data_IF_641566320029
#
_entry.id   IF_641566320029
#
_cell.length_a   1.000
_cell.length_b   1.000
_cell.length_c   1.000
_cell.angle_alpha   90.00
_cell.angle_beta   90.00
_cell.angle_gamma   90.00
#
_symmetry.space_group_name_H-M   'P 1'
#
loop_
_entity.id
_entity.type
_entity.pdbx_description
1 polymer ?
#
# COMPACT_ATOMS: atom_id res chain seq x y z
N UNK A 1 20.57 15.31 39.51
CA UNK A 1 20.24 14.67 38.78
C UNK A 1 19.70 13.32 38.40
N UNK A 2 20.79 12.25 38.77
CA UNK A 2 20.25 11.02 39.04
C UNK A 2 18.97 10.43 39.28
N UNK A 3 18.72 10.99 40.44
CA UNK A 3 17.40 10.67 41.34
C UNK A 3 16.34 11.13 40.54
N UNK A 4 16.65 11.98 40.26
CA UNK A 4 15.14 12.56 39.17
C UNK A 4 14.87 11.70 38.03
N UNK A 5 16.22 10.97 36.88
CA UNK A 5 15.92 10.31 35.88
C UNK A 5 15.89 8.90 36.26
N UNK A 6 16.09 8.69 37.39
CA UNK A 6 15.68 7.40 37.68
C UNK A 6 13.95 7.32 38.13
N UNK A 7 13.82 8.33 39.04
CA UNK A 7 11.91 8.44 39.22
C UNK A 7 11.74 8.33 38.36
N UNK A 8 11.84 9.25 37.23
CA UNK A 8 10.87 9.46 35.85
C UNK A 8 10.90 7.75 35.34
N UNK A 9 11.84 7.00 34.97
CA UNK A 9 12.49 5.97 34.74
C UNK A 9 11.70 4.55 35.24
N UNK A 10 11.49 4.59 36.51
CA UNK A 10 10.38 4.32 37.27
C UNK A 10 8.86 4.69 36.91
N UNK A 11 8.76 5.81 36.82
CA UNK A 11 7.17 6.17 36.65
C UNK A 11 6.69 5.75 35.07
N UNK A 12 7.62 5.68 33.95
CA UNK A 12 7.46 6.03 32.57
C UNK A 12 7.07 4.13 32.41
N UNK A 13 7.96 3.20 33.20
CA UNK A 13 7.74 1.72 33.50
C UNK A 13 6.81 1.67 34.09
N UNK A 14 6.15 1.87 34.73
CA UNK A 14 5.02 1.51 35.76
C UNK A 14 3.77 2.00 34.91
N UNK A 15 3.89 2.80 34.18
CA UNK A 15 2.70 3.90 32.82
C UNK A 15 2.83 2.28 32.02
N UNK A 16 3.47 2.30 31.47
CA UNK A 16 3.74 1.36 30.56
C UNK A 16 3.42 -0.02 31.20
N UNK A 17 3.20 -0.87 32.07
CA UNK A 17 3.03 -1.81 32.93
C UNK A 17 1.66 -1.58 32.84
N UNK A 18 1.11 -0.52 33.30
CA UNK A 18 -0.19 -0.46 33.67
C UNK A 18 -1.23 -0.37 31.85
N UNK A 19 -0.55 0.17 30.86
CA UNK A 19 -1.33 0.74 29.70
C UNK A 19 -1.14 -1.14 28.95
N UNK A 20 -0.27 -1.84 29.32
CA UNK A 20 -0.24 -3.19 28.59
C UNK A 20 -1.53 -3.96 29.49
N UNK A 21 -1.79 -3.95 31.25
CA UNK A 21 -2.79 -4.51 32.15
C UNK A 21 -4.08 -3.90 31.17
N UNK A 22 -4.38 -2.96 30.85
CA UNK A 22 -5.33 -2.05 30.60
C UNK A 22 -5.46 -2.74 28.95
N UNK A 23 -4.57 -2.99 28.33
CA UNK A 23 -4.40 -3.42 26.95
C UNK A 23 -5.34 -5.30 26.79
N UNK A 24 -4.31 -5.42 27.96
CA UNK A 24 -5.48 -7.04 28.10
C UNK A 24 -6.86 -7.37 28.54
N UNK A 25 -6.68 -6.45 29.26
CA UNK A 25 -8.47 -6.26 29.87
C UNK A 25 -9.55 -6.03 28.68
N UNK A 26 -9.24 -4.64 28.36
CA UNK A 26 -10.17 -4.82 26.83
C UNK A 26 -10.31 -5.70 26.05
N UNK A 27 -8.58 -6.80 25.46
CA UNK A 27 -8.96 -7.74 25.15
C UNK A 27 -9.85 -8.70 25.17
N UNK A 28 -9.80 -8.97 26.78
CA UNK A 28 -10.53 -10.30 27.09
C UNK A 28 -11.85 -9.56 26.70
N UNK A 29 -12.66 -8.34 27.68
CA UNK A 29 -13.94 -7.95 26.80
C UNK A 29 -13.78 -7.26 28.61
N UNK A 30 -13.58 -7.34 29.70
CA UNK A 30 -13.42 -7.18 30.88
C UNK A 30 -13.91 -5.38 31.29
N UNK A 31 -15.34 -5.34 31.10
CA UNK A 31 -15.14 -4.29 31.42
C UNK A 31 -14.80 -3.76 33.25
N UNK A 32 -15.37 -4.63 34.01
CA UNK A 32 -14.73 -4.62 35.38
C UNK A 32 -13.70 -4.23 35.87
N UNK A 33 -12.68 -4.78 35.22
CA UNK A 33 -11.14 -4.92 34.89
C UNK A 33 -10.54 -3.31 35.05
N UNK A 34 -11.41 -3.27 33.23
CA UNK A 34 -11.18 -1.95 32.66
C UNK A 34 -10.89 -0.83 33.02
N UNK A 35 -12.47 -0.75 34.09
CA UNK A 35 -13.03 0.55 35.38
C UNK A 35 -11.92 0.38 36.01
N UNK A 36 -11.39 -0.60 36.85
CA UNK A 36 -10.28 -0.23 38.08
C UNK A 36 -9.25 -0.06 37.87
N UNK A 37 -8.80 -0.03 36.33
CA UNK A 37 -7.16 -0.27 36.21
C UNK A 37 -7.38 1.57 35.91
N UNK A 38 -8.57 2.02 35.04
CA UNK A 38 -8.41 3.24 34.17
C UNK A 38 -8.76 4.19 35.80
N UNK A 39 -9.71 3.82 36.85
CA UNK A 39 -9.61 4.91 37.88
C UNK A 39 -8.76 5.12 38.67
N UNK A 40 -8.15 4.17 38.47
CA UNK A 40 -6.02 4.06 39.42
C UNK A 40 -5.84 5.19 38.91
N UNK A 41 -5.89 5.36 37.36
CA UNK A 41 -4.88 6.16 36.96
C UNK A 41 -6.01 6.53 35.19
N UNK A 42 -6.88 7.55 35.12
CA UNK A 42 -7.45 7.81 33.77
C UNK A 42 -6.32 8.66 32.42
N UNK A 43 -4.94 8.79 33.28
CA UNK A 43 -3.98 9.60 32.28
C UNK A 43 -3.73 8.63 31.26
N UNK A 44 -3.76 6.94 31.62
CA UNK A 44 -3.54 6.03 30.44
C UNK A 44 -4.51 5.82 29.39
N UNK A 45 -5.59 5.93 29.39
CA UNK A 45 -6.13 5.96 28.15
C UNK A 45 -5.76 6.92 26.31
N UNK A 46 -5.10 7.65 26.70
CA UNK A 46 -4.98 8.16 25.81
C UNK A 46 -3.11 7.66 25.73
N UNK A 47 -2.44 7.40 26.08
CA UNK A 47 -0.86 6.39 26.18
C UNK A 47 -0.89 5.69 24.81
N UNK A 48 -0.44 6.25 23.48
CA UNK A 48 -0.34 5.53 22.23
C UNK A 48 0.78 4.33 22.71
N UNK A 49 0.44 3.01 22.23
CA UNK A 49 1.18 1.93 21.82
C UNK A 49 2.60 2.31 20.70
N UNK A 50 3.27 1.60 20.33
CA UNK A 50 4.44 1.48 19.03
C UNK A 50 3.62 2.34 17.68
N UNK A 51 2.84 1.72 17.84
CA UNK A 51 1.97 2.22 16.29
C UNK A 51 1.23 3.52 16.04
N UNK A 52 1.04 4.22 17.72
CA UNK A 52 0.65 5.21 18.08
C UNK A 52 -1.19 5.30 18.22
N UNK A 53 -1.42 4.13 18.47
CA UNK A 53 -2.42 3.57 18.81
C UNK A 53 -2.88 4.08 20.25
N UNK A 54 -4.24 4.54 21.03
CA UNK A 54 -4.45 4.34 22.21
C UNK A 54 -5.44 3.30 22.30
N UNK A 55 -5.54 3.12 23.63
CA UNK A 55 -6.73 2.37 23.65
C UNK A 55 -7.64 1.81 23.32
N UNK A 56 -8.15 2.91 23.00
CA UNK A 56 -9.87 3.32 22.05
C UNK A 56 -9.37 2.30 20.78
N UNK A 57 -8.04 2.51 19.89
CA UNK A 57 -7.86 1.63 18.84
C UNK A 57 -8.25 0.05 19.61
N UNK A 58 -7.53 -0.33 20.36
CA UNK A 58 -7.44 -1.36 20.61
C UNK A 58 -8.84 -2.18 21.70
N UNK A 59 -9.65 -1.20 21.80
CA UNK A 59 -10.90 -1.61 22.07
C UNK A 59 -11.40 -1.81 20.86
N UNK A 60 -11.81 -0.84 19.68
CA UNK A 60 -12.56 -1.52 18.51
C UNK A 60 -11.62 -2.01 17.65
N UNK A 61 -10.23 -2.34 17.69
CA UNK A 61 -9.72 -3.91 17.01
C UNK A 61 -10.59 -5.09 17.65
N UNK A 62 -10.98 -5.12 18.99
CA UNK A 62 -11.03 -6.30 19.91
C UNK A 62 -12.96 -6.57 18.95
N UNK A 63 -13.66 -5.60 17.97
CA UNK A 63 -14.99 -5.70 17.80
C UNK A 63 -15.82 -4.61 18.27
N UNK A 64 -15.14 -3.42 19.17
CA UNK A 64 -15.98 -2.50 19.53
C UNK A 64 -16.94 -2.60 20.55
N UNK A 65 -16.07 -3.68 21.25
CA UNK A 65 -17.59 -3.65 22.52
C UNK A 65 -18.24 -2.63 23.12
N UNK A 66 -19.64 -1.83 23.06
CA UNK A 66 -20.16 -0.88 23.25
C UNK A 66 -20.16 -0.13 24.64
N UNK A 67 -19.90 -1.04 25.50
CA UNK A 67 -19.83 -0.64 27.03
C UNK A 67 -18.61 0.09 27.21
N UNK A 68 -17.50 -0.73 26.92
CA UNK A 68 -15.95 -0.50 27.02
C UNK A 68 -15.77 0.92 26.00
N UNK A 69 -15.77 1.16 24.89
CA UNK A 69 -15.91 1.81 24.00
C UNK A 69 -16.84 3.33 24.39
N UNK A 70 -17.63 3.38 25.34
CA UNK A 70 -18.62 4.53 25.76
C UNK A 70 -17.43 4.65 27.32
N UNK A 71 -17.23 3.80 27.85
CA UNK A 71 -16.75 3.78 29.20
C UNK A 71 -15.40 4.79 28.93
N UNK A 72 -14.27 3.99 28.04
CA UNK A 72 -13.42 4.88 27.88
C UNK A 72 -13.64 6.22 26.83
N UNK A 73 -14.31 6.81 26.26
CA UNK A 73 -15.13 7.95 25.93
C UNK A 73 -15.30 8.97 27.60
N UNK A 74 -16.20 8.27 28.14
CA UNK A 74 -16.67 9.22 29.04
C UNK A 74 -15.38 9.54 30.09
N UNK A 75 -13.93 8.53 30.32
CA UNK A 75 -13.07 9.14 30.59
C UNK A 75 -12.14 9.57 29.81
N UNK A 76 -12.39 10.45 28.95
CA UNK A 76 -11.46 11.07 28.25
C UNK A 76 -10.65 10.29 27.10
N UNK A 77 -11.11 9.34 26.68
CA UNK A 77 -9.79 8.94 25.57
C UNK A 77 -10.23 10.07 24.12
N UNK A 78 -9.26 10.21 23.67
CA UNK A 78 -9.23 10.95 22.50
C UNK A 78 -10.21 10.55 21.35
N UNK A 79 -11.48 10.76 20.74
CA UNK A 79 -11.90 9.88 19.69
C UNK A 79 -11.40 10.36 18.39
N UNK A 80 -10.30 11.34 18.13
CA UNK A 80 -10.00 11.64 17.24
C UNK A 80 -8.21 11.75 17.13
N UNK A 81 -7.90 11.03 18.10
CA UNK A 81 -6.88 10.50 18.03
C UNK A 81 -5.87 9.97 16.51
N UNK A 82 -4.36 10.64 16.36
CA UNK A 82 -4.30 10.10 14.85
C UNK A 82 -2.97 9.25 15.23
N UNK A 83 -3.01 7.69 14.60
CA UNK A 83 -2.15 6.47 15.07
C UNK A 83 -0.70 7.49 13.64
N UNK A 84 0.14 6.52 13.87
CA UNK A 84 1.68 6.56 12.85
C UNK A 84 1.07 6.03 11.55
N UNK A 85 -0.34 5.79 11.36
CA UNK A 85 -0.77 5.84 10.22
C UNK A 85 -1.54 6.56 9.65
N UNK A 86 -1.75 7.94 10.36
CA UNK A 86 -3.06 8.81 10.09
C UNK A 86 -3.84 8.57 10.15
N UNK A 87 -4.40 7.30 11.01
CA UNK A 87 -5.79 6.92 11.07
C UNK A 87 -6.50 7.12 12.55
N UNK A 88 -7.50 8.32 12.49
CA UNK A 88 -8.43 7.59 13.98
C UNK A 88 -9.38 6.60 14.05
N UNK A 89 -9.52 6.33 15.22
CA UNK A 89 -10.24 4.98 15.63
C UNK A 89 -11.64 5.68 14.49
N UNK A 90 -12.16 6.61 14.42
CA UNK A 90 -13.39 6.55 13.75
C UNK A 90 -13.12 5.62 12.28
N UNK A 91 -12.30 5.91 11.07
CA UNK A 91 -11.71 5.29 10.35
C UNK A 91 -11.55 3.67 10.43
N UNK A 92 -10.59 3.53 11.49
CA UNK A 92 -10.88 1.84 12.06
C UNK A 92 -12.26 1.38 12.27
N UNK A 93 -13.17 2.17 12.67
CA UNK A 93 -14.36 1.28 13.32
C UNK A 93 -14.92 1.38 11.92
N UNK A 94 -15.12 2.10 10.58
CA UNK A 94 -15.81 2.14 9.13
C UNK A 94 -14.61 0.05 8.67
N UNK A 95 -13.34 0.67 8.87
CA UNK A 95 -12.94 -0.21 7.98
C UNK A 95 -13.04 -1.58 8.36
N UNK A 96 -12.86 -1.67 10.02
CA UNK A 96 -13.87 -3.13 10.02
C UNK A 96 -14.97 -3.45 10.18
N UNK A 97 -15.78 -2.74 9.85
CA UNK A 97 -17.14 -2.98 9.67
C UNK A 97 -17.69 -3.11 10.89
N UNK A 98 -17.31 -2.09 11.26
CA UNK A 98 -18.19 -2.30 12.85
C UNK A 98 -19.63 -2.17 12.92
N UNK A 99 -20.34 -2.81 14.05
CA UNK A 99 -21.81 -2.39 14.23
C UNK A 99 -21.87 -0.74 14.33
N UNK A 100 -23.10 -0.68 13.63
CA UNK A 100 -23.80 0.54 12.99
C UNK A 100 -23.48 2.07 14.39
N UNK A 101 -24.20 1.16 15.69
CA UNK A 101 -24.11 1.71 16.95
C UNK A 101 -22.83 2.20 17.57
N UNK A 102 -21.91 1.18 17.17
CA UNK A 102 -20.58 2.25 17.54
C UNK A 102 -20.27 3.21 16.74
N UNK A 103 -20.40 3.13 15.59
CA UNK A 103 -19.98 4.27 14.72
C UNK A 103 -20.65 5.23 14.82
N UNK A 104 -21.99 5.26 14.49
CA UNK A 104 -23.22 6.38 15.83
C UNK A 104 -22.55 6.67 17.17
N UNK A 105 -21.69 5.77 18.01
CA UNK A 105 -22.03 6.10 19.12
C UNK A 105 -20.56 7.19 18.85
N UNK A 106 -19.60 7.15 18.54
CA UNK A 106 -18.39 7.90 17.94
C UNK A 106 -18.37 8.97 17.43
N UNK A 107 -19.32 9.07 16.17
CA UNK A 107 -19.79 10.39 15.94
C UNK A 107 -20.36 11.61 16.74
N UNK A 108 -21.70 10.65 17.43
CA UNK A 108 -22.29 11.50 18.90
C UNK A 108 -20.84 11.55 20.33
N UNK A 109 -20.16 11.32 20.46
CA UNK A 109 -19.40 11.82 20.73
C UNK A 109 -18.33 12.72 20.29
N UNK A 110 -18.26 13.06 19.13
CA UNK A 110 -17.73 14.50 18.46
C UNK A 110 -16.34 13.64 17.74
N UNK A 111 -16.36 12.21 16.94
CA UNK A 111 -15.51 12.16 15.88
C UNK A 111 -15.32 12.87 14.62
N UNK A 112 -14.66 13.37 14.25
CA UNK A 112 -14.35 14.08 13.09
C UNK A 112 -14.78 13.36 11.95
N UNK A 113 -15.86 13.45 11.41
CA UNK A 113 -16.47 12.70 9.86
C UNK A 113 -15.86 12.86 8.51
N UNK A 114 -15.06 14.20 8.85
CA UNK A 114 -14.27 14.41 7.46
C UNK A 114 -12.74 14.65 7.87
N UNK A 115 -12.64 14.01 8.80
CA UNK A 115 -11.42 13.69 9.04
C UNK A 115 -10.44 12.87 8.14
N UNK A 116 -8.94 13.06 7.55
CA UNK A 116 -8.46 12.67 6.22
C UNK A 116 -7.67 11.37 6.69
N UNK A 117 -7.79 10.31 6.74
CA UNK A 117 -6.50 9.63 6.45
C UNK A 117 -5.59 9.22 5.16
N UNK A 118 -4.37 9.80 5.61
CA UNK A 118 -3.02 9.67 4.71
C UNK A 118 -3.80 8.61 3.46
N UNK A 119 -4.24 7.30 3.79
CA UNK A 119 -4.27 6.23 3.22
C UNK A 119 -5.76 5.78 2.43
N UNK A 120 -6.48 6.13 3.08
CA UNK A 120 -8.05 5.46 2.89
C UNK A 120 -8.88 6.60 2.60
N UNK A 121 -8.47 8.08 2.86
CA UNK A 121 -9.31 9.15 2.37
C UNK A 121 -10.05 9.74 3.25
N UNK A 122 -11.09 10.06 3.13
CA UNK A 122 -12.08 10.70 4.80
C UNK A 122 -13.25 9.29 4.97
N UNK A 123 -13.95 9.45 5.93
CA UNK A 123 -15.04 8.11 6.62
C UNK A 123 -15.52 8.11 5.16
N UNK A 124 -16.78 9.22 5.32
CA UNK A 124 -17.61 8.72 3.36
C UNK A 124 -17.32 8.25 2.51
N UNK A 125 -15.34 8.82 1.84
CA UNK A 125 -14.95 7.65 0.68
C UNK A 125 -15.18 5.88 1.23
N UNK A 126 -14.52 5.82 2.31
CA UNK A 126 -14.46 4.44 3.44
C UNK A 126 -16.10 3.59 3.08
N UNK A 127 -16.90 4.59 3.35
CA UNK A 127 -18.53 4.00 3.44
C UNK A 127 -19.08 3.76 1.74
N UNK A 128 -18.68 4.81 1.34
CA UNK A 128 -18.57 4.04 -0.58
C UNK A 128 -18.12 2.93 -1.00
N UNK A 129 -17.29 2.73 -0.70
CA UNK A 129 -16.21 1.46 -0.64
C UNK A 129 -16.67 0.09 0.08
N UNK A 130 -17.54 0.58 1.31
CA UNK A 130 -18.16 -0.71 1.45
C UNK A 130 -19.49 -0.97 1.55
N UNK A 131 -19.92 0.16 0.04
CA UNK A 131 -21.22 -0.22 -0.13
C UNK A 131 -22.43 -0.11 0.95
N UNK A 132 -22.16 0.48 2.76
CA UNK A 132 -22.86 0.62 3.54
C UNK A 132 -23.32 2.32 2.65
N UNK A 133 -25.40 1.78 2.26
CA UNK A 133 -26.07 2.55 2.86
C UNK A 133 -26.34 3.72 3.39
N UNK A 134 -26.71 2.89 4.56
CA UNK A 134 -27.17 3.65 5.65
C UNK A 134 -26.16 4.11 6.59
N UNK A 135 -24.74 3.92 6.33
CA UNK A 135 -23.27 4.40 7.09
C UNK A 135 -22.99 5.78 6.39
N UNK A 136 -23.69 6.06 4.85
CA UNK A 136 -23.42 6.95 3.68
C UNK A 136 -24.80 8.16 4.32
N UNK A 137 -25.72 7.46 4.12
CA UNK A 137 -26.92 8.46 4.52
C UNK A 137 -27.11 9.07 6.22
N UNK A 138 -26.17 8.28 6.96
CA UNK A 138 -25.93 8.66 8.28
C UNK A 138 -24.56 9.98 8.17
N UNK A 139 -23.20 9.52 7.49
CA UNK A 139 -22.45 10.55 7.34
C UNK A 139 -22.69 11.83 6.69
N UNK A 140 -23.58 12.03 5.24
CA UNK A 140 -23.93 12.50 4.67
C UNK A 140 -24.59 13.59 5.72
N UNK A 141 -25.80 13.23 6.65
CA UNK A 141 -26.51 14.11 7.50
C UNK A 141 -25.69 14.52 8.64
N UNK A 142 -24.94 14.04 8.75
CA UNK A 142 -23.45 15.12 9.79
C UNK A 142 -22.66 16.08 9.14
N UNK A 143 -22.99 16.34 7.84
CA UNK A 143 -22.28 16.99 6.64
C UNK A 143 -20.74 16.21 6.58
N UNK A 144 -20.58 15.23 6.11
CA UNK A 144 -19.13 14.62 5.97
C UNK A 144 -19.32 14.95 4.31
N UNK A 145 -18.15 14.70 3.70
CA UNK A 145 -18.24 15.69 2.10
C UNK A 145 -16.78 14.31 1.82
N UNK A 146 -17.42 13.92 0.86
CA UNK A 146 -16.40 13.07 -0.46
C UNK A 146 -14.98 13.74 -0.69
N UNK A 147 -14.06 13.13 -0.81
CA UNK A 147 -12.81 13.44 -0.95
C UNK A 147 -12.91 13.26 -3.01
N UNK A 148 -12.35 14.76 -3.31
CA UNK A 148 -12.36 14.65 -4.85
C UNK A 148 -11.14 13.86 -5.29
N UNK A 149 -11.93 12.72 -6.28
CA UNK A 149 -10.49 12.16 -6.78
C UNK A 149 -10.48 12.99 -7.95
N UNK A 150 -8.78 13.73 -8.42
CA UNK A 150 -8.27 14.20 -9.12
C UNK A 150 -7.35 13.44 -9.50
N UNK A 151 -6.62 13.30 -11.00
CA UNK A 151 -5.48 12.15 -10.88
C UNK A 151 -4.42 13.58 -11.59
N UNK A 152 -3.43 13.70 -11.53
CA UNK A 152 -1.93 13.89 -12.48
C UNK A 152 -2.16 13.39 -13.17
N UNK A 153 -1.79 13.61 -14.84
CA UNK A 153 -1.57 13.25 -15.58
C UNK A 153 -0.76 13.54 -16.44
N UNK A 154 0.56 12.59 -16.56
CA UNK A 154 1.48 12.75 -17.14
C UNK A 154 1.72 11.96 -18.43
N UNK A 155 2.50 12.72 -19.70
CA UNK A 155 2.20 12.16 -21.30
C UNK A 155 3.18 10.98 -21.02
N UNK A 156 3.33 9.75 -20.98
CA UNK A 156 4.23 9.06 -21.77
C UNK A 156 5.07 8.91 -23.12
N UNK A 157 3.85 8.53 -23.64
CA UNK A 157 4.11 8.86 -24.97
C UNK A 157 2.51 8.95 -26.10
N UNK A 158 2.76 9.05 -27.27
CA UNK A 158 1.41 9.27 -27.73
C UNK A 158 0.08 8.23 -27.24
N UNK A 159 -0.68 8.63 -27.13
CA UNK A 159 -1.71 7.75 -26.46
C UNK A 159 -1.47 7.10 -25.00
N UNK A 160 -0.52 7.15 -24.67
CA UNK A 160 -0.42 6.25 -23.82
C UNK A 160 0.24 7.55 -22.36
N UNK A 161 -0.48 7.13 -21.32
CA UNK A 161 -0.74 8.22 -20.01
C UNK A 161 -0.77 7.91 -18.79
N UNK A 162 0.35 7.96 -17.71
CA UNK A 162 0.47 7.70 -16.24
C UNK A 162 -0.62 8.59 -15.60
N UNK A 163 -1.44 8.09 -14.87
CA UNK A 163 -2.47 9.20 -14.43
C UNK A 163 -1.57 8.65 -12.42
N UNK A 164 -1.41 9.85 -11.98
CA UNK A 164 -0.84 9.43 -10.45
C UNK A 164 -1.92 10.20 -9.43
N UNK A 165 -2.07 8.71 -8.21
CA UNK A 165 -2.69 9.65 -7.55
C UNK A 165 -2.25 10.91 -6.49
N UNK A 166 -3.11 11.86 -6.22
CA UNK A 166 -2.43 13.14 -5.70
C UNK A 166 -2.19 13.29 -4.36
N UNK A 167 -2.42 12.01 -3.83
CA UNK A 167 -2.66 11.71 -2.37
C UNK A 167 -2.80 10.43 -1.82
N UNK A 168 -2.60 9.92 -0.27
CA UNK A 168 -2.65 8.87 -0.25
C UNK A 168 -0.87 7.90 -0.46
N UNK A 169 -1.41 6.97 -1.27
CA UNK A 169 -0.59 5.42 -0.99
C UNK A 169 0.39 6.04 -2.92
N UNK A 170 -0.20 7.06 -3.51
CA UNK A 170 0.30 8.01 -4.92
C UNK A 170 0.21 6.82 -6.14
N UNK A 171 -0.61 6.03 -5.76
CA UNK A 171 -0.64 4.66 -7.19
C UNK A 171 -0.60 5.40 -8.40
N UNK A 172 0.11 4.94 -8.82
CA UNK A 172 0.39 5.14 -10.55
C UNK A 172 -0.54 3.94 -11.38
N UNK A 173 -1.16 4.46 -12.20
CA UNK A 173 -2.02 3.81 -13.47
C UNK A 173 -1.61 4.52 -14.74
N UNK A 174 -1.68 3.33 -15.88
CA UNK A 174 -1.53 3.86 -17.04
C UNK A 174 -2.59 3.47 -18.16
N UNK A 175 -2.87 4.58 -18.53
CA UNK A 175 -4.40 4.79 -19.75
C UNK A 175 -3.58 4.78 -21.09
N UNK A 176 -3.64 3.43 -21.84
CA UNK A 176 -3.65 4.12 -23.54
C UNK A 176 -5.10 4.18 -24.07
N UNK A 177 -4.96 5.15 -25.14
CA UNK A 177 -5.72 4.89 -25.92
C UNK A 177 -5.77 5.41 -27.20
N UNK A 178 -6.30 4.90 -28.35
CA UNK A 178 -6.67 5.23 -29.15
C UNK A 178 -7.40 4.83 -30.08
N UNK A 179 -7.49 3.73 -31.58
CA UNK A 179 -8.74 3.45 -32.56
C UNK A 179 -9.61 2.29 -31.82
N UNK A 180 -9.29 1.34 -31.32
CA UNK A 180 -9.45 0.29 -30.61
C UNK A 180 -10.05 0.68 -29.37
N UNK A 181 -10.16 1.55 -28.95
CA UNK A 181 -10.70 2.14 -27.33
C UNK A 181 -9.65 2.44 -26.54
N UNK A 182 -10.12 2.39 -25.14
CA UNK A 182 -8.59 2.51 -24.21
C UNK A 182 -8.66 1.20 -23.22
N UNK A 183 -7.29 0.95 -22.47
CA UNK A 183 -6.49 0.16 -22.18
C UNK A 183 -6.28 0.15 -20.89
N UNK A 184 -6.52 0.28 -19.66
CA UNK A 184 -6.12 0.44 -18.48
C UNK A 184 -5.25 0.05 -17.75
N UNK A 185 -3.88 0.15 -17.32
CA UNK A 185 -2.99 -1.00 -16.29
C UNK A 185 -3.65 -0.50 -14.76
N UNK A 186 -3.57 -1.32 -13.64
CA UNK A 186 -4.49 -1.03 -12.90
C UNK A 186 -5.61 -0.55 -12.83
N UNK A 187 -6.82 -0.42 -11.93
CA UNK A 187 -7.85 0.45 -11.05
C UNK A 187 -7.66 1.22 -9.74
N UNK A 188 -6.63 1.28 -9.46
CA UNK A 188 -6.56 2.25 -8.20
C UNK A 188 -7.35 1.52 -7.12
N UNK A 189 -6.88 2.03 -6.37
CA UNK A 189 -7.31 1.59 -4.54
C UNK A 189 -8.74 2.04 -4.06
N UNK A 190 -9.25 2.47 -5.37
CA UNK A 190 -11.04 3.15 -4.66
C UNK A 190 -11.77 2.93 -6.29
N UNK A 191 -13.15 2.16 -5.53
CA UNK A 191 -14.34 2.22 -6.34
C UNK A 191 -14.42 3.47 -7.31
N UNK A 192 -14.51 4.61 -6.58
CA UNK A 192 -14.84 5.95 -7.61
C UNK A 192 -13.83 6.44 -8.50
N UNK A 193 -12.28 5.71 -7.93
CA UNK A 193 -11.78 6.43 -9.15
C UNK A 193 -11.81 5.94 -10.67
N UNK A 194 -12.66 4.71 -10.84
CA UNK A 194 -12.83 4.66 -11.87
C UNK A 194 -13.33 5.67 -12.65
N UNK A 195 -14.59 6.35 -11.81
CA UNK A 195 -15.62 7.18 -12.84
C UNK A 195 -14.53 8.44 -12.91
N UNK A 196 -13.56 8.90 -12.41
CA UNK A 196 -12.76 9.62 -12.69
C UNK A 196 -11.26 9.42 -13.98
N UNK A 197 -11.37 7.87 -14.01
CA UNK A 197 -10.82 7.86 -14.56
C UNK A 197 -11.76 7.79 -16.45
N UNK A 198 -12.86 6.97 -16.43
CA UNK A 198 -13.54 7.46 -17.03
C UNK A 198 -13.88 8.90 -17.65
N UNK A 199 -13.57 10.08 -17.14
CA UNK A 199 -13.77 11.22 -17.47
C UNK A 199 -12.30 11.74 -18.28
N UNK A 200 -11.14 11.17 -17.27
CA UNK A 200 -10.11 11.69 -18.39
C UNK A 200 -9.87 10.99 -20.06
N UNK A 201 -10.52 9.74 -19.60
CA UNK A 201 -10.00 8.65 -20.93
C UNK A 201 -11.47 9.59 -21.98
N UNK A 202 -12.84 9.90 -21.35
CA UNK A 202 -13.14 10.87 -22.23
C UNK A 202 -12.72 11.99 -23.01
N UNK A 203 -12.21 12.68 -22.13
CA UNK A 203 -11.28 14.16 -22.46
C UNK A 203 -10.23 13.92 -23.24
N UNK A 204 -9.09 12.24 -23.46
CA UNK A 204 -8.88 12.30 -25.08
C UNK A 204 -9.68 11.60 -26.07
N UNK A 205 -10.81 12.03 -25.89
CA UNK A 205 -11.63 11.57 -27.00
C UNK A 205 -12.20 10.33 -27.67
N UNK A 206 -12.22 9.39 -26.21
CA UNK A 206 -12.31 8.27 -26.17
C UNK A 206 -12.71 7.47 -25.00
N UNK A 207 -13.91 6.69 -25.11
CA UNK A 207 -15.15 6.75 -23.71
C UNK A 207 -15.46 5.58 -23.34
N UNK A 208 -14.73 4.12 -24.32
CA UNK A 208 -15.36 2.94 -23.88
C UNK A 208 -13.97 2.46 -23.34
N UNK A 209 -13.69 2.27 -21.98
CA UNK A 209 -12.62 0.57 -21.63
C UNK A 209 -13.10 -0.12 -21.87
N UNK A 210 -11.83 -1.04 -22.72
CA UNK A 210 -11.95 -2.31 -23.58
C UNK A 210 -11.53 -3.45 -22.47
N UNK A 211 -10.24 -2.99 -22.05
CA UNK A 211 -9.19 -4.05 -21.12
C UNK A 211 -8.82 -3.39 -20.28
N UNK A 212 -8.51 -3.67 -18.92
CA UNK A 212 -7.80 -3.86 -17.80
C UNK A 212 -6.70 -4.61 -17.26
N UNK A 213 -5.48 -4.18 -17.29
CA UNK A 213 -4.90 -5.51 -17.11
C UNK A 213 -3.99 -4.83 -15.68
N UNK A 214 -4.15 -5.93 -14.61
CA UNK A 214 -4.12 -6.08 -13.63
C UNK A 214 -2.59 -6.33 -13.27
N UNK A 215 -1.73 -5.51 -12.86
CA UNK A 215 0.18 -5.66 -12.37
C UNK A 215 -0.11 -6.99 -11.34
N UNK A 216 -0.95 -6.60 -10.23
CA UNK A 216 -0.45 -8.26 -9.28
C UNK A 216 -2.28 -8.19 -8.56
N UNK A 217 -2.50 -8.42 -7.22
CA UNK A 217 -3.95 -8.75 -6.67
C UNK A 217 -4.08 -7.56 -4.80
N UNK A 218 -3.34 -7.00 -4.93
CA UNK A 218 -3.51 -5.58 -3.75
C UNK A 218 -4.62 -4.58 -4.54
N UNK A 219 -5.44 -4.51 -3.04
CA UNK A 219 -6.67 -3.71 -3.28
C UNK A 219 -6.31 -2.59 -3.63
N UNK A 220 -5.34 -1.89 -3.52
CA UNK A 220 -4.67 -0.52 -3.92
C UNK A 220 -5.08 -0.48 -5.69
N UNK A 221 -4.49 -1.82 -6.31
CA UNK A 221 -4.66 -1.74 -7.56
C UNK A 221 -5.74 -2.54 -8.24
N UNK A 222 -6.66 -2.95 -7.78
CA UNK A 222 -7.63 -3.41 -8.09
C UNK A 222 -8.94 -3.41 -8.18
N UNK A 223 -9.24 -2.26 -7.17
CA UNK A 223 -10.77 -1.92 -6.01
C UNK A 223 -11.89 -1.63 -7.77
N UNK A 224 -11.28 -1.21 -8.14
CA UNK A 224 -12.39 -0.13 -9.49
C UNK A 224 -12.60 -1.87 -10.24
N UNK A 225 -11.93 -2.97 -10.78
CA UNK A 225 -12.41 -3.65 -10.94
C UNK A 225 -13.63 -4.37 -11.38
N UNK A 226 -14.38 -4.05 -10.20
CA UNK A 226 -15.69 -5.28 -9.98
C UNK A 226 -16.75 -3.76 -11.07
N UNK A 227 -16.42 -2.59 -11.19
CA UNK A 227 -16.92 -1.69 -12.24
C UNK A 227 -16.42 -1.66 -13.59
N UNK A 228 -15.46 -1.95 -13.57
CA UNK A 228 -14.83 -2.57 -14.46
C UNK A 228 -15.17 -3.77 -15.74
N UNK A 229 -15.50 -4.89 -14.64
CA UNK A 229 -15.78 -6.09 -15.01
C UNK A 229 -16.87 -5.97 -16.04
N UNK A 230 -18.38 -5.04 -15.44
CA UNK A 230 -19.32 -5.55 -16.56
C UNK A 230 -19.12 -5.17 -18.07
N UNK A 231 -17.97 -4.13 -18.20
CA UNK A 231 -18.16 -3.42 -19.66
C UNK A 231 -16.64 -4.00 -20.58
N UNK A 232 -15.56 -4.26 -19.54
CA UNK A 232 -14.43 -4.39 -20.05
C UNK A 232 -13.89 -5.93 -19.42
N UNK A 233 -13.22 -6.21 -20.51
CA UNK A 233 -11.92 -8.21 -20.06
C UNK A 233 -11.19 -7.20 -19.00
N UNK A 234 -11.09 -8.02 -17.54
CA UNK A 234 -9.95 -7.84 -16.69
C UNK A 234 -9.19 -9.18 -16.69
N UNK A 235 -8.16 -8.31 -17.10
CA UNK A 235 -6.87 -9.52 -17.19
C UNK A 235 -5.79 -9.26 -16.31
N UNK A 236 -5.54 -10.60 -15.78
CA UNK A 236 -4.48 -11.08 -14.49
C UNK A 236 -4.02 -12.30 -14.98
N UNK A 237 -2.68 -12.29 -14.32
CA UNK A 237 -1.86 -13.85 -14.44
C UNK A 237 -2.73 -14.91 -14.60
N UNK A 238 -3.85 -15.03 -13.23
CA UNK A 238 -4.49 -16.10 -13.74
C UNK A 238 -5.36 -16.64 -14.79
N UNK A 239 -6.13 -15.83 -15.85
CA UNK A 239 -6.88 -15.37 -16.62
C UNK A 239 -5.55 -15.53 -18.31
N UNK A 240 -4.01 -15.28 -17.78
CA UNK A 240 -3.22 -15.46 -19.03
C UNK A 240 -3.44 -16.55 -20.02
N UNK A 241 -3.19 -17.61 -19.60
CA UNK A 241 -3.45 -19.03 -20.07
C UNK A 241 -4.72 -18.96 -20.91
N UNK A 242 -5.95 -18.70 -20.19
CA UNK A 242 -7.50 -19.09 -20.70
C UNK A 242 -7.65 -17.98 -21.72
N UNK A 243 -7.34 -16.99 -21.61
CA UNK A 243 -7.65 -15.80 -23.06
C UNK A 243 -6.44 -16.10 -24.16
N UNK A 244 -5.17 -17.04 -24.11
CA UNK A 244 -4.37 -17.28 -24.95
C UNK A 244 -5.01 -18.48 -26.03
N UNK A 245 -5.74 -19.50 -24.81
CA UNK A 245 -6.46 -20.65 -25.42
C UNK A 245 -7.90 -20.43 -26.39
N UNK A 246 -8.66 -18.85 -25.52
CA UNK A 246 -9.47 -18.43 -26.76
C UNK A 246 -8.84 -17.19 -27.97
N UNK A 247 -7.52 -17.11 -28.33
CA UNK A 247 -7.32 -16.43 -29.21
C UNK A 247 -7.14 -14.71 -29.11
N UNK A 248 -7.69 -14.36 -27.65
CA UNK A 248 -7.15 -12.73 -27.38
C UNK A 248 -5.94 -12.58 -27.22
N UNK A 249 -4.99 -13.50 -26.41
CA UNK A 249 -3.75 -13.67 -26.77
C UNK A 249 -3.00 -14.45 -27.38
N UNK A 250 -1.55 -14.34 -27.43
CA UNK A 250 -0.54 -14.84 -28.15
C UNK A 250 0.42 -15.58 -27.60
N UNK A 251 0.83 -16.32 -26.86
CA UNK A 251 2.12 -16.71 -26.00
C UNK A 251 3.29 -16.89 -26.98
N UNK A 252 3.91 -15.84 -26.61
CA UNK A 252 5.44 -15.83 -27.64
C UNK A 252 6.15 -17.40 -27.53
N UNK A 253 6.04 -18.00 -26.88
CA UNK A 253 7.07 -19.24 -26.81
C UNK A 253 8.38 -19.21 -26.13
N UNK A 254 9.18 -17.94 -26.39
CA UNK A 254 10.71 -17.74 -26.14
C UNK A 254 10.58 -16.59 -25.27
N UNK A 255 11.67 -16.93 -24.43
CA UNK A 255 12.24 -15.85 -23.19
C UNK A 255 12.74 -15.07 -24.03
N UNK A 256 12.62 -13.26 -23.59
CA UNK A 256 13.06 -12.41 -23.98
C UNK A 256 14.28 -11.84 -23.19
N UNK A 257 15.36 -11.84 -23.93
CA UNK A 257 16.64 -11.77 -23.58
C UNK A 257 17.68 -10.76 -24.03
N UNK A 258 18.26 -10.03 -23.06
CA UNK A 258 19.11 -8.83 -22.83
C UNK A 258 20.44 -8.95 -24.00
N UNK A 259 21.32 -8.67 -23.91
CA UNK A 259 22.45 -8.18 -24.31
C UNK A 259 23.71 -8.91 -23.44
N UNK A 260 23.45 -8.40 -22.59
CA UNK A 260 24.27 -9.19 -21.20
C UNK A 260 24.02 -10.84 -20.95
N UNK A 261 23.09 -11.22 -21.08
CA UNK A 261 22.32 -12.55 -21.10
C UNK A 261 21.53 -13.11 -20.51
N UNK A 262 21.25 -11.93 -19.70
CA UNK A 262 19.88 -12.56 -18.61
C UNK A 262 18.69 -12.22 -19.16
N UNK A 263 17.26 -13.16 -18.61
CA UNK A 263 16.25 -13.50 -19.63
C UNK A 263 15.26 -13.00 -18.14
N UNK A 264 13.92 -12.59 -18.96
CA UNK A 264 12.63 -13.16 -18.55
C UNK A 264 11.74 -13.95 -18.95
N UNK A 265 11.12 -14.26 -18.57
CA UNK A 265 9.70 -15.47 -19.20
C UNK A 265 8.91 -15.04 -20.28
N UNK A 266 8.58 -15.80 -21.08
CA UNK A 266 7.95 -15.88 -22.11
C UNK A 266 6.79 -15.00 -22.19
N UNK A 267 6.44 -13.79 -22.98
CA UNK A 267 5.55 -13.24 -22.63
C UNK A 267 4.49 -13.84 -23.56
N UNK A 268 3.18 -12.89 -22.88
CA UNK A 268 2.33 -12.81 -23.87
C UNK A 268 2.11 -11.73 -24.44
N UNK A 269 1.32 -11.73 -25.40
CA UNK A 269 1.06 -10.66 -26.74
C UNK A 269 0.17 -10.54 -26.90
N UNK A 270 -0.16 -9.10 -26.58
CA UNK A 270 -1.27 -8.71 -27.13
C UNK A 270 -1.54 -7.11 -28.51
N UNK A 271 -2.47 -7.11 -29.22
CA UNK A 271 -2.46 -6.47 -30.18
C UNK A 271 -3.43 -5.38 -29.88
N UNK A 272 -3.26 -4.19 -29.58
CA UNK A 272 -4.15 -3.12 -29.30
C UNK A 272 -3.84 -1.69 -29.66
N UNK A 273 -4.48 -1.09 -30.13
CA UNK A 273 -4.09 0.60 -30.60
C UNK A 273 -2.86 0.39 -31.52
N UNK A 274 -2.60 -0.51 -32.48
CA UNK A 274 -1.32 -0.68 -33.44
C UNK A 274 -0.29 -0.69 -32.64
N UNK A 275 -0.54 -1.41 -30.91
CA UNK A 275 0.66 -1.57 -30.07
C UNK A 275 0.50 -3.21 -30.16
N UNK A 276 2.12 -3.68 -30.13
CA UNK A 276 2.06 -5.12 -29.59
C UNK A 276 2.52 -5.27 -27.86
N UNK A 277 1.75 -5.00 -27.52
CA UNK A 277 1.40 -5.46 -25.54
C UNK A 277 2.04 -6.52 -25.24
N UNK A 278 3.20 -6.39 -24.38
CA UNK A 278 4.11 -7.89 -23.74
C UNK A 278 3.74 -7.78 -22.43
N UNK A 279 3.07 -8.65 -22.38
CA UNK A 279 2.80 -8.98 -20.44
C UNK A 279 3.15 -10.46 -20.16
N UNK A 280 4.53 -10.39 -19.10
CA UNK A 280 5.86 -11.21 -18.96
C UNK A 280 5.05 -11.38 -17.47
N UNK A 281 4.37 -12.77 -16.94
CA UNK A 281 4.25 -13.57 -15.70
C UNK A 281 5.70 -13.21 -14.90
N UNK A 282 5.16 -13.17 -13.47
CA UNK A 282 6.79 -12.85 -12.59
C UNK A 282 6.23 -12.92 -11.53
N UNK A 283 5.77 -14.41 -11.11
CA UNK A 283 4.98 -14.31 -9.92
C UNK A 283 6.21 -15.05 -8.57
N UNK A 284 5.71 -14.42 -7.30
CA UNK A 284 6.92 -15.14 -6.42
C UNK A 284 8.12 -13.92 -5.88
N UNK A 285 7.54 -13.07 -6.76
CA UNK A 285 8.57 -11.86 -5.87
C UNK A 285 7.72 -10.88 -4.95
N UNK A 286 7.07 -10.43 -5.22
CA UNK A 286 6.02 -9.04 -4.34
C UNK A 286 4.58 -10.18 -4.29
N UNK A 287 4.29 -10.53 -4.77
CA UNK A 287 2.64 -11.42 -4.84
C UNK A 287 3.12 -12.93 -5.28
N UNK A 288 2.09 -13.45 -5.40
CA UNK A 288 1.91 -14.97 -6.44
C UNK A 288 1.20 -14.76 -7.61
N UNK A 289 0.82 -13.04 -8.03
CA UNK A 289 0.28 -13.07 -9.50
C UNK A 289 0.49 -11.95 -10.08
N UNK A 290 2.41 -11.65 -9.61
CA UNK A 290 2.87 -10.75 -10.20
C UNK A 290 3.11 -10.48 -11.78
N UNK A 291 2.56 -9.11 -12.50
CA UNK A 291 3.07 -9.51 -14.29
C UNK A 291 3.98 -8.10 -14.32
N UNK A 292 4.63 -7.80 -15.18
CA UNK A 292 5.11 -6.63 -15.84
C UNK A 292 4.34 -6.64 -17.52
N UNK A 293 4.35 -5.04 -18.02
CA UNK A 293 3.17 -4.61 -18.68
C UNK A 293 4.39 -3.63 -19.35
N UNK A 294 4.77 -4.20 -20.71
CA UNK A 294 5.51 -3.48 -21.66
C UNK A 294 4.89 -2.81 -22.74
N UNK A 295 5.26 -1.82 -23.33
CA UNK A 295 5.17 -1.04 -24.38
C UNK A 295 5.50 -1.22 -25.46
N UNK A 296 6.04 -1.69 -25.79
CA UNK A 296 7.47 -1.70 -27.30
C UNK A 296 7.87 -0.52 -28.10
N UNK A 297 7.05 -0.32 -28.67
CA UNK A 297 6.66 1.04 -29.38
C UNK A 297 6.97 2.22 -28.69
N UNK A 298 6.35 2.36 -27.45
CA UNK A 298 6.45 3.62 -26.74
C UNK A 298 7.61 3.68 -25.29
N UNK A 299 7.93 2.20 -25.52
CA UNK A 299 9.77 2.56 -24.77
C UNK A 299 8.87 2.11 -23.21
N UNK A 300 7.93 1.37 -22.75
CA UNK A 300 7.33 1.92 -21.33
C UNK A 300 6.92 0.47 -21.01
N UNK A 301 7.66 -0.03 -19.39
CA UNK A 301 7.25 -0.67 -18.59
C UNK A 301 6.75 -0.42 -17.29
N UNK A 302 5.71 -0.83 -17.39
CA UNK A 302 4.93 -0.96 -15.65
C UNK A 302 5.06 -2.44 -15.09
N UNK A 303 5.51 -1.26 -13.84
CA UNK A 303 6.20 -2.70 -13.06
C UNK A 303 5.35 -3.14 -11.74
N UNK A 304 4.60 -2.76 -11.90
CA UNK A 304 3.17 -2.32 -10.17
C UNK A 304 4.46 -2.26 -9.22
N UNK A 305 3.93 -2.93 -8.12
CA UNK A 305 4.81 -2.97 -6.81
C UNK A 305 5.70 -4.22 -7.14
N UNK A 306 6.47 -4.27 -8.36
CA UNK A 306 7.92 -4.83 -8.01
C UNK A 306 9.00 -3.63 -8.39
N UNK A 307 8.18 -2.14 -8.44
CA UNK A 307 9.16 -1.08 -8.42
C UNK A 307 8.25 -0.07 -7.11
N UNK A 308 9.40 0.39 -6.32
CA UNK A 308 8.30 1.23 -5.78
C UNK A 308 9.66 2.40 -5.45
N UNK A 309 9.20 3.41 -6.33
CA UNK A 309 10.72 4.53 -6.98
C UNK A 309 10.95 5.34 -5.59
N UNK A 310 10.54 5.40 -4.35
CA UNK A 310 10.18 5.77 -3.69
C UNK A 310 9.97 5.86 -1.94
N UNK A 311 10.41 4.49 -2.53
CA UNK A 311 10.02 3.34 -0.76
C UNK A 311 10.89 1.81 -1.17
N UNK A 312 11.42 1.35 -0.01
CA UNK A 312 11.70 -0.41 -0.34
C UNK A 312 10.86 -0.88 -1.03
N UNK A 313 11.29 -1.66 -1.20
CA UNK A 313 10.30 -2.81 -1.86
C UNK A 313 9.64 -3.37 -1.14
N UNK A 314 8.33 -3.44 -1.36
CA UNK A 314 7.17 -4.97 -0.53
C UNK A 314 7.42 -6.45 -0.66
N UNK A 315 9.05 -7.01 -0.95
CA UNK A 315 8.94 -8.53 -1.78
C UNK A 315 9.09 -9.53 -0.72
N UNK A 316 9.84 -10.50 -0.86
CA UNK A 316 10.11 -11.86 -0.12
C UNK A 316 10.88 -12.07 0.54
N UNK A 317 11.87 -11.47 -0.35
CA UNK A 317 13.76 -12.28 -0.13
C UNK A 317 14.53 -11.14 -1.16
N UNK A 318 15.72 -10.49 -0.39
CA UNK A 318 16.09 -9.16 -0.97
C UNK A 318 17.10 -9.48 -2.30
N UNK A 319 18.09 -10.69 -2.18
CA UNK A 319 18.76 -10.87 -3.06
C UNK A 319 18.22 -11.44 -4.62
N UNK A 320 17.15 -12.29 -4.82
CA UNK A 320 15.79 -12.22 -5.80
C UNK A 320 15.53 -11.10 -6.33
N UNK A 321 15.52 -10.10 -5.74
CA UNK A 321 14.93 -8.91 -6.13
C UNK A 321 16.30 -7.98 -6.95
N UNK A 322 17.33 -8.30 -6.19
CA UNK A 322 18.13 -7.51 -6.80
C UNK A 322 18.86 -7.89 -8.29
N UNK A 323 18.76 -9.34 -8.34
CA UNK A 323 18.96 -10.29 -9.70
C UNK A 323 17.45 -9.77 -10.29
N UNK A 324 16.28 -9.43 -9.82
CA UNK A 324 15.56 -9.55 -11.24
C UNK A 324 15.66 -8.03 -11.73
N UNK A 325 15.74 -6.89 -10.67
CA UNK A 325 16.34 -5.38 -11.23
C UNK A 325 17.30 -5.46 -12.17
N UNK A 326 18.23 -6.36 -12.28
CA UNK A 326 19.48 -6.77 -12.51
C UNK A 326 18.79 -7.04 -14.35
N UNK A 327 17.88 -8.58 -13.90
CA UNK A 327 17.49 -9.01 -15.37
C UNK A 327 16.61 -7.68 -16.33
N UNK A 328 16.04 -7.32 -15.32
CA UNK A 328 15.02 -5.71 -16.14
C UNK A 328 16.84 -4.64 -16.68
N UNK A 329 16.92 -4.32 -15.89
CA UNK A 329 18.22 -3.44 -16.94
C UNK A 329 19.26 -4.04 -17.93
N UNK A 330 19.46 -5.18 -18.12
CA UNK A 330 19.49 -5.99 -18.85
C UNK A 330 18.52 -6.44 -20.69
N UNK A 331 17.55 -6.95 -19.99
CA UNK A 331 16.70 -7.06 -21.35
C UNK A 331 15.80 -6.04 -22.03
N UNK A 332 15.31 -5.03 -20.95
CA UNK A 332 14.86 -3.85 -21.74
C UNK A 332 15.71 -2.43 -22.14
N UNK A 333 15.63 -1.72 -23.07
CA UNK A 333 16.12 -0.76 -24.00
C UNK A 333 16.71 0.16 -22.72
N UNK A 334 18.08 0.46 -23.00
CA UNK A 334 18.14 1.86 -22.20
C UNK A 334 16.97 3.18 -22.31
N UNK A 335 16.43 3.00 -23.31
CA UNK A 335 15.15 4.50 -23.74
C UNK A 335 13.69 4.47 -22.65
N UNK A 336 13.76 2.83 -22.08
CA UNK A 336 13.10 2.37 -21.37
C UNK A 336 12.78 3.52 -20.31
N UNK A 337 11.30 4.17 -20.12
CA UNK A 337 10.31 4.64 -18.93
C UNK A 337 10.42 3.42 -18.25
N UNK A 338 10.88 3.29 -16.86
CA UNK A 338 9.80 2.34 -15.60
C UNK A 338 8.87 2.75 -15.15
N UNK A 339 7.81 2.81 -15.43
CA UNK A 339 6.49 3.10 -14.30
C UNK A 339 6.28 2.53 -13.05
N UNK A 340 6.36 2.82 -12.05
CA UNK A 340 6.54 2.57 -10.57
C UNK A 340 5.20 2.06 -10.39
N UNK A 341 4.93 1.06 -9.51
CA UNK A 341 3.22 1.26 -8.86
C UNK A 341 3.23 2.25 -7.54
N UNK A 342 4.10 2.85 -7.07
CA UNK A 342 4.06 4.22 -6.12
C UNK A 342 5.51 5.04 -6.29
N UNK A 343 5.12 5.59 -6.56
CA UNK A 343 6.19 7.13 -6.79
C UNK A 343 5.90 7.37 -7.89
N UNK A 344 7.40 8.06 -8.48
CA UNK A 344 7.88 8.60 -9.72
C UNK A 344 7.95 7.46 -10.70
N UNK A 345 8.28 8.17 -12.07
CA UNK A 345 9.01 6.92 -13.12
C UNK A 345 10.40 7.28 -13.07
N UNK A 346 10.95 5.75 -13.60
CA UNK A 346 12.52 6.11 -13.61
C UNK A 346 12.76 5.89 -14.82
N UNK A 347 13.92 6.27 -15.22
CA UNK A 347 15.09 6.01 -16.53
C UNK A 347 15.96 5.00 -16.53
N UNK A 348 16.21 4.14 -16.73
CA UNK A 348 17.35 3.14 -16.84
C UNK A 348 18.63 3.64 -15.58
N UNK A 349 19.02 5.16 -16.05
CA UNK A 349 20.04 5.63 -14.69
C UNK A 349 19.77 5.81 -13.76
N UNK A 350 17.99 5.65 -13.25
CA UNK A 350 17.20 5.68 -12.04
C UNK A 350 17.16 4.37 -11.52
N UNK A 351 16.91 3.72 -11.96
CA UNK A 351 16.51 1.99 -11.63
C UNK A 351 17.65 1.60 -11.68
N UNK A 352 18.88 1.90 -11.97
CA UNK A 352 20.13 1.62 -11.69
C UNK A 352 20.83 2.12 -10.41
N UNK A 353 20.55 3.34 -9.89
CA UNK A 353 20.71 3.95 -9.21
C UNK A 353 20.10 3.30 -8.05
N UNK A 354 18.22 2.87 -8.34
CA UNK A 354 17.86 2.24 -7.08
C UNK A 354 18.15 1.11 -6.94
N UNK A 355 18.09 0.16 -8.07
CA UNK A 355 19.00 -0.97 -7.68
C UNK A 355 20.22 -1.13 -6.97
N UNK A 356 20.98 -0.24 -7.05
CA UNK A 356 22.61 -0.33 -6.59
C UNK A 356 21.96 0.46 -4.76
N UNK A 357 21.72 1.32 -4.63
CA UNK A 357 20.83 2.01 -3.48
C UNK A 357 20.24 0.71 -2.26
N UNK A 358 19.55 -0.14 -3.11
CA UNK A 358 18.87 -1.51 -2.12
C UNK A 358 20.22 -2.52 -1.71
N UNK A 359 20.93 -3.13 -2.86
CA UNK A 359 22.07 -3.30 -3.08
C UNK A 359 23.22 -2.92 -1.69
N UNK A 360 23.63 -1.69 -1.43
CA UNK A 360 24.28 -1.03 -0.38
C UNK A 360 23.48 -1.44 0.94
N UNK A 361 22.37 -0.91 0.95
CA UNK A 361 21.69 -1.09 2.28
C UNK A 361 21.52 -2.83 2.92
N UNK A 362 21.39 -3.56 1.96
CA UNK A 362 21.18 -4.86 1.82
C UNK A 362 23.00 -5.25 2.35
N UNK A 363 24.06 -4.96 1.63
CA UNK A 363 25.54 -5.26 2.44
C UNK A 363 25.45 -4.87 4.17
N UNK A 364 24.91 -3.59 4.02
CA UNK A 364 25.36 -2.48 5.13
C UNK A 364 24.43 -3.27 6.72
N UNK A 365 23.29 -4.18 6.31
CA UNK A 365 22.45 -5.22 7.10
C UNK A 365 23.08 -5.94 6.95
N UNK A 366 23.79 -7.04 6.15
CA UNK A 366 24.36 -8.31 6.20
C UNK A 366 25.99 -8.18 6.84
N UNK A 367 26.45 -7.02 7.07
CA UNK A 367 27.73 -7.07 7.82
C UNK A 367 27.49 -6.95 9.18
N UNK A 368 26.31 -6.19 9.40
CA UNK A 368 26.14 -6.12 10.98
C UNK A 368 25.20 -7.13 11.66
N UNK A 369 24.48 -7.94 10.65
CA UNK A 369 24.00 -9.65 10.78
C UNK A 369 25.26 -10.77 11.35
N UNK A 370 26.32 -10.71 9.96
CA UNK A 370 27.63 -11.75 10.34
C UNK A 370 28.13 -10.96 11.96
N UNK A 371 28.08 -9.79 12.65
CA UNK A 371 28.64 -9.42 13.49
C UNK A 371 27.96 -9.63 14.76
N UNK A 372 27.02 -9.95 14.83
CA UNK A 372 25.72 -11.08 15.62
C UNK A 372 24.68 -9.82 16.10
N UNK A 373 25.08 -8.68 15.04
CA UNK A 373 23.54 -7.70 15.64
C UNK A 373 22.20 -8.31 15.01
N UNK A 374 21.15 -8.07 15.98
CA UNK A 374 19.66 -8.07 15.31
C UNK A 374 19.00 -7.37 15.01
N UNK A 375 17.87 -7.69 14.57
CA UNK A 375 17.00 -6.38 13.59
C UNK A 375 16.85 -5.13 14.40
N UNK A 376 17.04 -5.49 15.61
CA UNK A 376 16.38 -4.42 16.47
C UNK A 376 17.06 -3.68 16.87
N UNK A 377 18.74 -4.08 16.79
CA UNK A 377 19.94 -3.70 17.66
C UNK A 377 19.89 -2.23 16.07
N UNK A 378 19.80 -3.04 14.77
CA UNK A 378 20.43 -2.21 13.82
C UNK A 378 18.96 -0.86 13.55
N UNK A 379 17.92 -1.04 14.34
CA UNK A 379 16.97 -0.24 14.16
C UNK A 379 16.86 0.92 15.17
N UNK A 380 17.32 0.51 16.44
CA UNK A 380 17.94 1.05 17.49
C UNK A 380 19.12 2.32 17.18
N UNK A 381 20.07 1.78 16.15
CA UNK A 381 20.89 2.63 15.73
C UNK A 381 20.92 3.75 14.63
N UNK A 382 19.66 3.12 14.02
CA UNK A 382 19.20 3.94 12.84
C UNK A 382 20.28 3.76 11.47
N UNK A 383 20.64 2.40 11.28
CA UNK A 383 21.56 1.77 10.75
C UNK A 383 21.30 2.62 9.32
N UNK A 384 20.14 2.69 8.91
CA UNK A 384 20.15 3.20 7.17
C UNK A 384 19.53 4.43 6.93
N UNK A 385 19.68 5.25 8.19
CA UNK A 385 18.78 6.89 8.23
C UNK A 385 19.81 7.73 6.86
N UNK A 386 20.61 7.32 6.16
CA UNK A 386 20.88 7.93 5.04
C UNK A 386 20.22 8.24 3.91
N UNK A 387 19.11 6.82 3.63
CA UNK A 387 18.39 6.14 3.29
C UNK A 387 17.05 6.32 3.07
N UNK A 388 17.11 7.51 4.44
CA UNK A 388 15.02 7.66 5.05
C UNK A 388 14.71 8.91 3.86
N UNK A 389 15.28 10.08 3.79
CA UNK A 389 15.05 10.94 3.19
C UNK A 389 14.30 10.81 1.80
N UNK A 390 15.24 9.68 0.86
CA UNK A 390 14.79 9.09 -0.82
C UNK A 390 13.64 8.01 -0.56
N UNK A 391 13.48 6.82 0.52
CA UNK A 391 13.13 6.00 0.61
C UNK A 391 11.70 5.54 1.42
N UNK A 392 10.85 6.74 2.02
CA UNK A 392 10.14 6.89 3.03
C UNK A 392 9.02 7.60 2.35
N UNK A 393 8.80 7.56 1.25
CA UNK A 393 6.85 7.81 1.19
C UNK A 393 6.20 6.97 1.29
N UNK A 394 6.19 5.60 1.24
CA UNK A 394 5.17 5.29 2.46
C UNK A 394 5.65 4.78 3.66
N UNK A 395 5.92 4.96 4.61
CA UNK A 395 6.23 4.98 5.94
C UNK A 395 6.77 3.89 6.60
N UNK A 396 5.79 2.81 5.95
CA UNK A 396 5.93 1.18 6.56
C UNK A 396 6.78 0.51 5.63
N UNK A 397 7.11 1.14 4.29
CA UNK A 397 7.71 0.68 3.62
C UNK A 397 9.10 1.14 3.36
N UNK A 398 9.84 2.05 4.18
CA UNK A 398 10.85 2.45 4.35
C UNK A 398 12.02 1.37 5.11
N UNK A 399 13.78 2.55 4.44
CA UNK A 399 14.89 1.64 5.20
C UNK A 399 15.02 0.28 6.46
N UNK A 400 14.32 1.00 7.47
CA UNK A 400 14.01 0.42 8.63
C UNK A 400 12.98 -0.74 7.95
N UNK A 401 11.75 -1.16 7.27
CA UNK A 401 11.53 -2.55 6.54
C UNK A 401 12.35 -3.53 5.69
N UNK A 402 13.35 -2.66 5.10
CA UNK A 402 14.35 -3.23 4.31
C UNK A 402 15.26 -4.24 5.30
N UNK A 403 15.80 -3.43 6.26
CA UNK A 403 16.32 -4.33 7.49
C UNK A 403 15.75 -5.61 7.28
N UNK A 404 14.26 -5.80 7.86
CA UNK A 404 13.69 -6.64 8.69
C UNK A 404 13.51 -7.54 6.90
N UNK A 405 13.56 -7.29 6.04
CA UNK A 405 13.68 -8.33 4.73
C UNK A 405 14.64 -8.88 4.62
N UNK A 406 16.03 -8.20 4.62
CA UNK A 406 17.56 -8.71 4.36
C UNK A 406 17.89 -9.66 5.94
N UNK A 407 17.48 -9.27 6.68
CA UNK A 407 17.53 -10.18 7.57
C UNK A 407 16.94 -11.22 7.74
N UNK A 408 15.56 -11.48 7.01
CA UNK A 408 14.76 -12.77 7.09
C UNK A 408 15.32 -13.04 6.27
N UNK A 409 15.76 -12.76 5.10
CA UNK A 409 16.27 -13.60 3.66
C UNK A 409 17.54 -14.23 4.35
N UNK A 410 18.45 -13.87 5.12
CA UNK A 410 19.98 -14.42 5.61
C UNK A 410 19.32 -15.25 6.51
N UNK A 411 18.42 -15.31 7.68
CA UNK A 411 17.82 -16.73 8.60
C UNK A 411 17.25 -17.55 8.08
N UNK A 412 16.56 -17.36 6.57
CA UNK A 412 15.75 -18.42 6.21
C UNK A 412 17.55 -19.27 5.23
N UNK A 413 18.25 -18.34 4.89
CA UNK A 413 19.88 -19.10 4.06
C UNK A 413 20.71 -19.95 5.33
N UNK A 414 20.88 -19.58 6.16
CA UNK A 414 21.66 -20.23 7.39
C UNK A 414 21.12 -21.41 7.93
N UNK A 415 19.82 -21.89 7.92
CA UNK A 415 18.86 -23.05 8.22
C UNK A 415 18.96 -24.17 7.34
N UNK A 416 19.98 -24.01 6.27
CA UNK A 416 19.97 -25.42 5.07
C UNK A 416 21.13 -25.81 5.23
#
# INVERSE_FOLDING_TARGET
MKKRVFLILILCLAAAASAQELFEAVKAGDLGKVRQIVERDPTIVNIPNQNGETILFGALIQGGRAEIVEYLISKGANVNHMNNFHMAPFHLAIRRNLPFEIIRLLVEKGADVNAVSKYQGRPLDMAYENGDEALIRHLMSKGAVLTTIEFETFKLADGLHRLAYPWGMRNNLVVMTGSDGALIVDTGFNKRALDAIRKIVAGFGRGDIRYVINTHSDWDHVAGNGLAASESGVIGLKKLDDLALQGRLTRSGRERKGPGGKSLPSPYLMKFNNEEIEIFPYPGLHSDVDVLIYFPKAGVLCMGDLLLSQSCPAIREAVAYLEFLDKVLDVFPPGTTFVSGHGRDLNAAGLKKYRNDMAEMAQMVKKEYVAGRTAEDMLRTDLLKAYKPEYSQLDWLGPDSWIRTVVRGLQSAGGR
#
